data_IF_050655418706
#
_entry.id   IF_050655418706
#
_cell.length_a   1.000
_cell.length_b   1.000
_cell.length_c   1.000
_cell.angle_alpha   90.00
_cell.angle_beta   90.00
_cell.angle_gamma   90.00
#
_symmetry.space_group_name_H-M   'P 1'
#
loop_
_entity.id
_entity.type
_entity.pdbx_description
1 polymer ?
#
# COMPACT_ATOMS: atom_id res chain seq x y z
N UNK A 1 20.05 29.72 64.34
CA UNK A 1 21.16 30.32 63.45
C UNK A 1 22.04 30.24 62.60
N UNK A 2 21.88 31.06 61.26
CA UNK A 2 21.95 31.93 60.22
C UNK A 2 21.95 30.49 58.96
N UNK A 3 20.69 31.25 58.50
CA UNK A 3 21.12 32.39 57.42
C UNK A 3 22.30 31.52 55.92
N UNK A 4 22.13 31.48 54.95
CA UNK A 4 21.58 32.48 53.90
C UNK A 4 21.49 32.04 52.31
N UNK A 5 20.47 32.49 51.61
CA UNK A 5 20.30 32.25 50.20
C UNK A 5 21.18 33.44 49.72
N UNK A 6 21.54 33.25 48.31
CA UNK A 6 22.15 33.69 47.02
C UNK A 6 22.56 33.04 46.01
N UNK A 7 21.78 33.87 44.77
CA UNK A 7 22.23 34.01 43.46
C UNK A 7 23.02 33.06 42.67
N UNK A 8 22.21 32.57 41.29
CA UNK A 8 22.68 32.96 40.07
C UNK A 8 23.97 33.48 39.63
N UNK A 9 24.55 32.82 38.73
CA UNK A 9 24.86 33.16 37.08
C UNK A 9 25.02 32.36 36.06
N UNK A 10 24.37 32.73 34.89
CA UNK A 10 24.66 32.77 33.78
C UNK A 10 25.74 33.08 32.74
N UNK A 11 26.32 32.49 32.29
CA UNK A 11 27.30 33.19 31.14
C UNK A 11 27.20 32.19 29.79
N UNK A 12 26.27 33.07 28.93
CA UNK A 12 26.42 33.11 27.64
C UNK A 12 28.20 33.57 26.96
N UNK A 13 28.58 32.80 26.15
CA UNK A 13 29.74 32.98 25.10
C UNK A 13 29.23 32.56 23.82
N UNK A 14 28.98 33.75 23.06
CA UNK A 14 29.02 33.25 21.42
C UNK A 14 30.07 33.65 21.14
N UNK A 15 30.27 33.73 20.00
CA UNK A 15 31.72 34.12 19.24
C UNK A 15 32.55 33.42 19.14
N UNK A 16 33.30 33.04 18.10
CA UNK A 16 33.56 33.57 16.82
C UNK A 16 33.75 32.90 15.82
N UNK A 17 33.50 33.01 14.27
CA UNK A 17 33.72 32.63 13.20
C UNK A 17 35.20 33.46 12.41
N UNK A 18 36.28 32.83 11.92
CA UNK A 18 37.04 33.59 10.84
C UNK A 18 37.74 32.06 10.22
N UNK A 19 37.51 32.84 8.92
CA UNK A 19 37.68 32.48 7.56
C UNK A 19 39.17 32.19 6.87
N UNK A 20 39.58 31.53 6.41
CA UNK A 20 40.25 31.51 5.24
C UNK A 20 41.88 30.47 5.54
N UNK A 21 42.02 29.69 4.03
CA UNK A 21 41.92 29.21 2.97
C UNK A 21 43.19 29.38 2.44
N UNK A 22 43.33 28.20 1.99
CA UNK A 22 44.67 27.82 1.02
C UNK A 22 44.81 26.45 0.35
N UNK A 23 44.85 25.83 -0.55
CA UNK A 23 45.55 24.71 -1.43
C UNK A 23 46.97 24.26 -1.46
N UNK A 24 47.10 22.78 -1.56
CA UNK A 24 48.01 22.20 -2.15
C UNK A 24 47.73 20.97 -3.03
N UNK A 25 48.28 20.86 -3.82
CA UNK A 25 47.85 19.25 -4.35
C UNK A 25 49.23 18.61 -4.59
N UNK A 26 48.25 17.33 -4.89
CA UNK A 26 48.69 15.92 -5.20
C UNK A 26 50.10 15.36 -5.52
N UNK A 27 50.34 14.47 -5.93
CA UNK A 27 49.65 13.20 -5.88
C UNK A 27 50.30 12.22 -5.09
N UNK A 28 49.71 10.93 -5.26
CA UNK A 28 50.05 9.42 -5.78
C UNK A 28 48.36 8.39 -5.32
N UNK A 29 48.92 7.65 -6.94
CA UNK A 29 47.56 6.89 -7.64
C UNK A 29 48.04 4.86 -6.96
N UNK A 30 46.47 4.94 -6.62
CA UNK A 30 46.58 3.58 -6.51
C UNK A 30 45.56 3.12 -6.43
N UNK A 31 44.95 2.74 -7.59
CA UNK A 31 43.65 2.42 -8.75
C UNK A 31 43.27 1.33 -7.52
N UNK A 32 42.28 1.39 -7.46
CA UNK A 32 41.12 -0.06 -7.06
C UNK A 32 39.97 0.05 -7.60
N UNK A 33 39.95 -0.41 -8.73
CA UNK A 33 38.40 -0.61 -9.45
C UNK A 33 37.72 -1.59 -8.60
N UNK A 34 36.56 -0.67 -7.79
CA UNK A 34 35.14 -1.22 -7.21
C UNK A 34 34.57 -0.87 -8.45
N UNK A 35 33.61 -2.15 -9.10
CA UNK A 35 32.49 -1.93 -9.75
C UNK A 35 31.52 -1.74 -9.28
N UNK A 36 31.32 -0.04 -9.42
CA UNK A 36 29.66 -0.28 -8.47
C UNK A 36 28.79 -0.63 -9.74
N UNK A 37 28.20 -2.01 -8.95
CA UNK A 37 26.83 -2.35 -9.77
C UNK A 37 26.02 -1.44 -9.43
N UNK A 38 25.66 -0.79 -10.16
CA UNK A 38 24.57 0.54 -10.60
C UNK A 38 23.37 -0.97 -10.41
N UNK A 39 22.53 -0.73 -8.62
CA UNK A 39 21.34 -1.43 -8.45
C UNK A 39 20.32 0.39 -9.42
N UNK A 40 19.18 -0.72 -10.06
CA UNK A 40 18.58 0.11 -10.76
C UNK A 40 17.71 0.74 -9.72
N UNK A 41 18.07 1.67 -9.28
CA UNK A 41 17.19 2.82 -8.62
C UNK A 41 15.77 3.13 -9.11
N UNK A 42 15.35 2.64 -9.95
CA UNK A 42 14.02 2.71 -10.26
C UNK A 42 12.66 3.18 -9.28
N UNK A 43 13.74 4.56 -8.36
CA UNK A 43 12.11 5.33 -7.49
C UNK A 43 11.17 5.47 -8.22
N UNK A 44 10.37 4.54 -8.02
CA UNK A 44 8.52 5.29 -8.62
C UNK A 44 8.50 6.80 -7.66
N UNK A 45 8.25 7.95 -8.90
CA UNK A 45 7.73 8.65 -8.60
C UNK A 45 6.43 9.21 -9.08
N UNK A 46 5.30 8.55 -7.74
CA UNK A 46 3.97 8.91 -7.98
C UNK A 46 3.81 10.20 -8.82
N UNK A 47 2.55 10.19 -10.02
CA UNK A 47 2.13 11.33 -10.33
C UNK A 47 1.08 11.48 -9.03
N UNK A 48 1.44 12.67 -8.32
CA UNK A 48 0.06 13.13 -6.92
C UNK A 48 -0.64 13.98 -7.90
N UNK A 49 -2.06 12.82 -8.43
CA UNK A 49 -2.91 14.13 -8.36
C UNK A 49 -3.67 14.52 -7.30
N UNK A 50 -4.12 15.73 -6.70
CA UNK A 50 -4.57 16.21 -5.57
C UNK A 50 -6.26 15.35 -6.29
N UNK A 51 -6.68 15.30 -4.95
CA UNK A 51 -7.84 15.25 -4.48
C UNK A 51 -8.42 16.39 -4.06
N UNK A 52 -9.47 17.22 -4.94
CA UNK A 52 -9.98 18.00 -4.54
C UNK A 52 -11.35 17.68 -3.35
N UNK A 53 -10.83 18.05 -2.28
CA UNK A 53 -12.48 17.64 -1.17
C UNK A 53 -13.39 18.67 -1.87
N UNK A 54 -14.38 18.24 -3.17
CA UNK A 54 -15.55 18.46 -3.21
C UNK A 54 -16.28 18.25 -2.34
N UNK A 55 -17.04 18.60 -1.47
CA UNK A 55 -18.53 18.47 -1.12
C UNK A 55 -19.42 18.12 -1.54
N UNK A 56 -19.27 16.62 -1.56
CA UNK A 56 -20.08 15.95 -2.83
C UNK A 56 -20.98 14.45 -2.08
N UNK A 57 -22.10 14.46 -1.66
CA UNK A 57 -23.06 13.26 -1.71
C UNK A 57 -22.27 11.85 -1.34
N UNK A 58 -21.35 11.84 -0.87
CA UNK A 58 -21.05 10.97 -0.53
C UNK A 58 -20.43 10.13 -1.95
N UNK A 59 -19.49 10.82 -2.56
CA UNK A 59 -18.95 10.54 -4.13
C UNK A 59 -18.05 10.99 -3.93
N UNK A 60 -16.83 10.28 -4.56
CA UNK A 60 -15.02 10.26 -4.88
C UNK A 60 -15.14 10.39 -6.48
N UNK A 61 -13.99 10.54 -7.30
CA UNK A 61 -13.98 10.89 -8.51
C UNK A 61 -12.57 10.29 -8.73
N UNK A 62 -12.61 9.44 -9.11
CA UNK A 62 -11.15 8.77 -9.49
C UNK A 62 -11.06 9.25 -11.18
N UNK A 63 -9.71 9.91 -11.15
CA UNK A 63 -9.57 10.76 -12.70
C UNK A 63 -8.46 9.93 -13.64
N UNK A 64 -8.35 9.49 -14.54
CA UNK A 64 -7.67 9.26 -15.38
C UNK A 64 -7.52 9.72 -16.65
N UNK A 65 -6.70 9.70 -17.62
CA UNK A 65 -6.46 11.26 -18.60
C UNK A 65 -7.56 11.07 -19.87
N UNK A 66 -7.89 9.77 -19.91
CA UNK A 66 -9.42 9.34 -20.82
C UNK A 66 -10.66 9.25 -20.40
N UNK A 67 -10.63 9.10 -18.96
CA UNK A 67 -11.88 8.32 -18.14
C UNK A 67 -12.12 8.97 -16.84
N UNK A 68 -12.90 9.22 -16.39
CA UNK A 68 -13.42 9.85 -15.34
C UNK A 68 -14.34 8.25 -14.44
N UNK A 69 -14.31 7.58 -13.09
CA UNK A 69 -14.76 7.03 -12.60
C UNK A 69 -15.16 7.62 -10.95
N UNK A 70 -17.02 7.63 -10.88
CA UNK A 70 -17.54 8.27 -10.02
C UNK A 70 -17.96 7.28 -9.59
N UNK A 71 -16.85 7.10 -7.88
CA UNK A 71 -17.37 5.78 -7.01
C UNK A 71 -17.83 6.45 -5.59
N UNK A 72 -18.96 5.41 -4.92
CA UNK A 72 -19.24 5.75 -3.48
C UNK A 72 -18.07 6.00 -2.81
N UNK A 73 -17.80 7.20 -1.94
CA UNK A 73 -16.83 7.14 -0.86
C UNK A 73 -17.12 6.05 -0.21
N UNK A 74 -15.48 5.57 0.03
CA UNK A 74 -14.74 4.77 0.92
C UNK A 74 -13.81 5.35 2.30
N UNK A 75 -14.53 5.81 3.24
CA UNK A 75 -14.38 5.92 4.45
C UNK A 75 -13.19 5.05 5.15
N UNK A 76 -12.13 6.18 4.72
CA UNK A 76 -10.47 5.93 4.83
C UNK A 76 -9.74 6.19 6.20
N UNK A 77 -10.23 6.84 7.13
CA UNK A 77 -10.21 6.58 8.59
C UNK A 77 -10.83 7.10 9.52
N UNK A 78 -10.85 7.57 10.76
CA UNK A 78 -11.00 8.31 11.61
C UNK A 78 -11.46 9.16 11.23
N UNK A 79 -12.39 10.07 10.07
CA UNK A 79 -12.51 11.67 10.44
C UNK A 79 -12.44 12.10 11.82
N UNK A 80 -11.58 13.03 12.17
CA UNK A 80 -11.80 14.49 12.89
C UNK A 80 -11.18 14.69 13.96
N UNK A 81 -9.49 14.09 13.46
CA UNK A 81 -8.45 14.89 14.52
C UNK A 81 -7.37 15.71 13.46
N UNK A 82 -6.93 14.87 12.42
CA UNK A 82 -5.91 15.73 11.46
C UNK A 82 -5.33 15.82 10.01
N UNK A 83 -6.82 15.28 9.44
CA UNK A 83 -7.02 15.62 7.99
C UNK A 83 -6.91 17.48 7.58
N UNK A 84 -5.83 17.87 6.59
CA UNK A 84 -5.79 18.49 5.87
C UNK A 84 -6.36 18.56 5.02
N UNK A 85 -7.31 19.51 3.88
CA UNK A 85 -8.08 19.29 3.20
C UNK A 85 -7.23 19.06 2.20
N UNK A 86 -5.83 17.91 2.21
CA UNK A 86 -5.41 18.01 0.65
C UNK A 86 -4.66 15.79 0.65
N UNK A 87 -5.00 15.25 1.61
CA UNK A 87 -5.09 14.23 2.11
C UNK A 87 -5.51 13.56 0.96
N UNK A 88 -5.09 12.84 -0.07
CA UNK A 88 -5.69 11.86 -1.49
C UNK A 88 -6.00 10.46 -1.15
N UNK A 89 -7.22 10.06 -1.04
CA UNK A 89 -7.64 8.81 -0.26
C UNK A 89 -7.46 7.62 -1.10
N UNK A 90 -6.21 8.07 -2.64
CA UNK A 90 -6.29 7.62 -3.45
C UNK A 90 -5.16 7.98 -4.49
N UNK A 91 -4.10 7.32 -4.94
CA UNK A 91 -3.14 7.50 -6.27
C UNK A 91 -3.34 7.22 -7.29
N UNK A 92 -3.11 7.80 -8.43
CA UNK A 92 -3.07 6.96 -10.01
C UNK A 92 -2.04 7.63 -10.28
N UNK A 93 -1.28 5.78 -11.45
CA UNK A 93 -0.48 6.22 -12.04
C UNK A 93 -1.06 5.23 -13.09
N UNK A 94 -0.59 6.03 -14.66
CA UNK A 94 -1.43 6.11 -15.80
C UNK A 94 -2.81 5.72 -15.85
N UNK A 95 -2.74 3.96 -15.96
CA UNK A 95 -4.31 3.51 -16.01
C UNK A 95 -4.72 2.63 -14.49
N UNK A 96 -4.09 2.70 -13.44
CA UNK A 96 -4.15 2.46 -12.34
C UNK A 96 -4.66 3.71 -11.40
N UNK A 97 -5.55 3.53 -10.16
CA UNK A 97 -5.61 4.04 -9.19
C UNK A 97 -5.36 2.76 -7.48
N UNK A 98 -4.93 3.39 -6.96
CA UNK A 98 -4.36 2.80 -5.71
C UNK A 98 -5.39 3.09 -4.42
N UNK A 99 -5.51 2.48 -3.65
CA UNK A 99 -6.48 2.79 -2.24
C UNK A 99 -5.57 1.68 -1.45
N UNK A 100 -5.43 2.22 0.00
CA UNK A 100 -4.78 2.22 0.74
C UNK A 100 -5.87 1.79 1.78
N UNK A 101 -6.50 0.61 1.93
CA UNK A 101 -7.78 0.71 2.87
C UNK A 101 -7.41 0.69 4.06
N UNK A 102 -8.13 1.51 4.99
CA UNK A 102 -8.21 1.46 6.32
C UNK A 102 -9.22 0.40 7.12
N UNK A 103 -8.92 -0.25 8.15
CA UNK A 103 -9.80 -0.81 9.12
C UNK A 103 -11.21 -0.60 9.13
N UNK A 104 -12.27 -0.93 8.70
CA UNK A 104 -13.84 -0.49 8.79
C UNK A 104 -14.68 -0.32 8.02
N UNK A 105 -14.22 0.13 6.67
CA UNK A 105 -15.02 0.47 5.45
C UNK A 105 -14.06 -0.54 4.63
N UNK A 106 -15.05 -1.15 3.31
CA UNK A 106 -14.52 -1.96 1.98
C UNK A 106 -15.72 -1.22 1.00
N UNK A 107 -14.67 -1.68 -0.05
CA UNK A 107 -15.06 -1.91 -1.45
C UNK A 107 -16.26 -2.39 -1.57
N UNK A 108 -16.70 -3.72 -0.49
CA UNK A 108 -17.63 -4.12 -1.35
C UNK A 108 -19.13 -3.69 -1.23
N UNK A 109 -19.52 -3.09 -1.93
CA UNK A 109 -20.97 -2.65 -2.27
C UNK A 109 -20.91 -1.40 -2.82
N UNK A 110 -20.12 -0.77 -2.95
CA UNK A 110 -19.37 0.91 -3.32
C UNK A 110 -19.80 0.93 -4.76
N UNK A 111 -20.78 1.51 -5.07
CA UNK A 111 -21.21 1.69 -6.32
C UNK A 111 -20.28 2.90 -7.16
N UNK A 112 -20.36 2.29 -8.26
CA UNK A 112 -19.59 3.51 -9.23
C UNK A 112 -20.05 3.85 -10.69
N UNK A 113 -19.81 4.97 -11.24
CA UNK A 113 -20.22 4.80 -12.63
C UNK A 113 -19.30 5.76 -13.16
N UNK A 114 -19.43 5.70 -14.73
CA UNK A 114 -18.12 6.36 -15.86
C UNK A 114 -19.38 7.60 -16.21
N UNK A 115 -18.06 8.95 -15.88
CA UNK A 115 -18.80 10.11 -16.21
C UNK A 115 -18.81 10.40 -17.84
N UNK A 116 -17.86 9.49 -18.51
CA UNK A 116 -18.04 9.49 -20.15
C UNK A 116 -19.10 8.89 -20.82
N UNK A 117 -20.38 9.61 -20.82
CA UNK A 117 -21.72 9.02 -21.11
C UNK A 117 -21.37 8.03 -22.76
N UNK A 118 -20.05 8.13 -23.65
CA UNK A 118 -19.89 7.35 -25.03
C UNK A 118 -19.55 5.48 -24.44
N UNK A 119 -19.01 5.71 -23.22
CA UNK A 119 -18.64 4.34 -22.65
C UNK A 119 -20.32 3.61 -22.24
N UNK A 120 -21.01 2.91 -23.34
CA UNK A 120 -22.21 2.20 -23.18
C UNK A 120 -22.51 0.88 -22.60
N UNK A 121 -21.53 0.27 -22.22
CA UNK A 121 -20.62 -1.04 -22.36
C UNK A 121 -20.12 -1.25 -21.57
N UNK A 122 -19.95 -1.62 -19.94
CA UNK A 122 -19.12 -1.86 -18.86
C UNK A 122 -18.80 -3.31 -18.32
N UNK A 123 -17.63 -3.96 -18.67
CA UNK A 123 -17.38 -5.03 -18.05
C UNK A 123 -16.22 -4.63 -16.90
N UNK A 124 -16.27 -5.72 -15.73
CA UNK A 124 -15.19 -5.80 -14.44
C UNK A 124 -14.86 -7.28 -14.15
N UNK A 125 -13.49 -7.22 -14.09
CA UNK A 125 -13.16 -8.54 -14.38
C UNK A 125 -12.38 -8.35 -12.25
N UNK A 126 -11.84 -9.45 -11.93
CA UNK A 126 -10.96 -8.93 -10.77
C UNK A 126 -10.00 -10.04 -10.99
N UNK A 127 -8.95 -9.72 -9.62
CA UNK A 127 -7.84 -10.77 -9.56
C UNK A 127 -7.43 -9.94 -8.20
N UNK A 128 -7.56 -11.37 -7.18
CA UNK A 128 -6.92 -11.32 -6.13
C UNK A 128 -5.81 -11.95 -5.61
N UNK A 129 -4.74 -10.99 -4.55
CA UNK A 129 -3.56 -11.49 -4.39
C UNK A 129 -3.50 -11.83 -3.01
N UNK A 130 -3.03 -13.10 -2.94
CA UNK A 130 -2.85 -13.58 -1.24
C UNK A 130 -1.66 -13.96 -0.76
N UNK A 131 -0.95 -13.28 0.24
CA UNK A 131 0.15 -13.60 1.06
C UNK A 131 -0.02 -14.53 2.41
N UNK A 132 1.09 -15.14 2.53
CA UNK A 132 1.40 -15.98 3.92
C UNK A 132 1.09 -14.87 4.90
N UNK A 133 0.43 -14.90 5.47
CA UNK A 133 0.79 -13.60 7.62
C UNK A 133 0.34 -14.62 8.24
N UNK A 134 1.17 -14.47 9.29
CA UNK A 134 1.48 -14.63 10.69
C UNK A 134 0.62 -14.20 11.90
N UNK A 135 0.07 -15.03 12.47
CA UNK A 135 -0.64 -14.68 13.40
C UNK A 135 0.29 -14.63 14.97
N UNK A 136 0.24 -13.52 15.52
CA UNK A 136 1.26 -13.59 17.02
C UNK A 136 0.13 -14.67 18.54
N UNK A 137 0.31 -15.23 19.59
CA UNK A 137 -0.06 -14.85 20.95
C UNK A 137 0.62 -13.85 21.60
N UNK A 138 0.97 -13.28 21.27
CA UNK A 138 1.73 -12.12 22.06
C UNK A 138 0.75 -10.96 22.53
N UNK A 139 0.62 -10.52 23.47
CA UNK A 139 -0.08 -8.80 23.60
C UNK A 139 1.15 -7.65 23.31
N UNK A 140 0.30 -7.20 21.56
CA UNK A 140 1.20 -6.48 21.00
C UNK A 140 0.00 -5.92 20.27
N UNK A 141 0.29 -4.89 20.17
CA UNK A 141 -1.06 -3.80 19.39
C UNK A 141 -1.43 -4.60 18.16
N UNK A 142 -0.69 -5.15 17.31
CA UNK A 142 -1.15 -5.56 16.25
C UNK A 142 -0.13 -6.83 16.37
N UNK A 143 -0.93 -8.12 16.41
CA UNK A 143 0.16 -9.44 16.83
C UNK A 143 -0.56 -10.37 15.06
N UNK A 144 -0.08 -9.34 14.19
CA UNK A 144 -0.42 -9.70 12.76
C UNK A 144 1.00 -9.70 12.08
N UNK A 145 1.78 -10.61 11.38
CA UNK A 145 2.94 -10.17 10.30
C UNK A 145 2.54 -10.88 8.95
N UNK A 146 2.66 -10.07 7.64
CA UNK A 146 1.94 -10.40 6.19
C UNK A 146 3.98 -10.56 5.91
N UNK A 147 3.80 -11.83 5.32
CA UNK A 147 5.18 -12.62 5.02
C UNK A 147 5.53 -11.28 3.42
N UNK A 148 5.69 -10.49 3.36
CA UNK A 148 6.24 -9.30 2.04
C UNK A 148 7.40 -10.26 1.27
N UNK A 149 7.25 -9.71 -0.09
CA UNK A 149 8.41 -9.72 -0.91
C UNK A 149 8.71 -11.70 -0.66
N UNK A 150 7.62 -12.53 -0.38
CA UNK A 150 8.14 -14.40 -0.53
C UNK A 150 6.58 -14.23 -1.19
N UNK A 151 6.66 -16.25 -1.45
CA UNK A 151 5.53 -16.84 -1.90
C UNK A 151 3.95 -15.92 -2.24
N UNK A 152 3.69 -15.73 -3.07
CA UNK A 152 2.34 -15.33 -3.08
C UNK A 152 1.51 -16.46 -4.02
N UNK A 153 0.45 -16.34 -3.99
CA UNK A 153 -0.78 -16.61 -4.44
C UNK A 153 -1.53 -15.44 -5.44
N UNK A 154 -1.63 -15.51 -6.58
CA UNK A 154 -2.17 -14.37 -7.91
C UNK A 154 -3.42 -15.59 -8.05
N UNK A 155 -4.74 -14.97 -7.78
CA UNK A 155 -5.47 -15.38 -9.08
C UNK A 155 -5.57 -15.33 -10.22
N UNK A 156 -6.39 -16.58 -11.11
CA UNK A 156 -6.82 -15.79 -12.84
C UNK A 156 -7.37 -14.45 -12.50
N UNK A 157 -7.70 -14.18 -13.82
CA UNK A 157 -8.84 -12.71 -13.65
C UNK A 157 -9.88 -13.50 -14.04
N UNK A 158 -11.32 -13.03 -12.47
CA UNK A 158 -12.49 -13.71 -12.95
C UNK A 158 -13.10 -12.25 -13.66
N UNK A 159 -14.20 -12.71 -14.30
CA UNK A 159 -15.37 -11.45 -14.45
C UNK A 159 -16.25 -11.67 -13.13
N UNK A 160 -16.90 -10.41 -12.69
CA UNK A 160 -17.19 -9.79 -11.89
C UNK A 160 -18.72 -9.99 -12.29
N UNK A 161 -19.78 -10.42 -12.32
CA UNK A 161 -21.50 -10.07 -12.50
C UNK A 161 -21.79 -8.54 -12.27
N UNK A 162 -22.10 -8.08 -13.29
CA UNK A 162 -22.74 -6.62 -13.20
C UNK A 162 -24.01 -6.33 -13.63
N UNK A 163 -24.46 -5.42 -12.57
CA UNK A 163 -25.82 -5.05 -12.85
C UNK A 163 -26.17 -4.10 -13.87
N UNK A 164 -26.50 -4.05 -14.55
CA UNK A 164 -25.87 -2.54 -15.54
C UNK A 164 -26.97 -1.20 -15.11
N UNK A 165 -27.96 -1.33 -14.66
CA UNK A 165 -28.72 -0.38 -13.78
C UNK A 165 -28.07 -0.01 -12.44
N UNK A 166 -26.86 -0.86 -12.03
CA UNK A 166 -26.86 -0.28 -10.81
C UNK A 166 -25.11 -1.25 -10.33
N UNK A 167 -24.00 -0.46 -10.97
CA UNK A 167 -22.57 -0.78 -10.95
C UNK A 167 -21.95 -1.12 -10.08
N UNK A 168 -21.80 -2.11 -9.10
CA UNK A 168 -20.81 -2.04 -7.68
C UNK A 168 -20.05 -2.75 -7.97
N UNK A 169 -19.08 -2.78 -7.03
CA UNK A 169 -17.83 -4.02 -6.41
C UNK A 169 -17.99 -4.88 -6.39
N UNK A 170 -18.31 -5.95 -6.70
CA UNK A 170 -18.22 -6.88 -5.85
C UNK A 170 -17.17 -8.53 -5.90
N UNK A 171 -16.79 -8.91 -4.76
CA UNK A 171 -15.72 -10.29 -5.01
C UNK A 171 -16.05 -11.20 -5.40
N UNK A 172 -15.25 -12.14 -6.22
CA UNK A 172 -15.42 -13.53 -5.75
C UNK A 172 -14.55 -14.43 -5.82
N UNK A 173 -13.89 -13.45 -3.92
CA UNK A 173 -13.05 -14.28 -3.21
C UNK A 173 -13.59 -15.48 -2.67
N UNK A 174 -14.39 -15.65 -2.32
CA UNK A 174 -15.46 -17.05 -1.58
C UNK A 174 -15.48 -18.35 -2.78
N UNK A 175 -15.06 -18.05 -4.28
CA UNK A 175 -14.71 -19.03 -5.11
C UNK A 175 -13.18 -19.57 -5.26
N UNK A 176 -12.66 -18.31 -4.74
CA UNK A 176 -11.06 -18.72 -4.66
C UNK A 176 -10.53 -20.07 -3.61
N UNK A 177 -10.01 -20.80 -3.89
CA UNK A 177 -9.43 -21.42 -3.14
C UNK A 177 -7.73 -21.09 -3.29
N UNK A 178 -7.22 -20.52 -2.49
CA UNK A 178 -5.72 -20.43 -2.89
C UNK A 178 -5.04 -21.39 -1.97
N UNK A 179 -3.95 -21.63 -2.93
CA UNK A 179 -2.88 -22.60 -2.48
C UNK A 179 -1.38 -21.79 -2.38
N UNK A 180 -0.55 -22.12 -1.13
CA UNK A 180 0.98 -21.53 -1.86
C UNK A 180 1.37 -22.58 -0.99
N UNK A 181 2.16 -23.57 -2.02
CA UNK A 181 3.00 -24.48 -1.80
C UNK A 181 4.66 -24.68 -0.93
N UNK A 182 4.39 -24.57 0.39
CA UNK A 182 5.75 -24.47 0.93
C UNK A 182 6.11 -25.59 1.63
N UNK A 183 7.74 -25.66 2.46
CA UNK A 183 7.98 -26.94 3.07
C UNK A 183 8.65 -25.80 4.47
N UNK A 184 7.85 -26.55 5.83
CA UNK A 184 8.11 -26.03 7.11
C UNK A 184 9.60 -25.23 7.46
N UNK A 185 10.64 -25.87 6.68
CA UNK A 185 11.81 -24.97 6.69
C UNK A 185 11.90 -23.58 5.69
N UNK A 186 11.08 -23.72 4.74
CA UNK A 186 10.90 -22.77 4.19
C UNK A 186 10.57 -21.39 4.52
N UNK A 187 9.16 -22.30 4.91
CA UNK A 187 8.13 -21.10 5.67
C UNK A 187 9.35 -20.07 7.08
N UNK A 188 9.78 -21.02 7.78
CA UNK A 188 10.46 -20.74 8.98
C UNK A 188 11.58 -20.05 8.99
N UNK A 189 12.33 -19.76 7.78
CA UNK A 189 13.70 -19.05 7.02
C UNK A 189 12.76 -17.67 6.65
N UNK A 190 11.81 -17.78 6.17
CA UNK A 190 10.68 -16.26 5.30
C UNK A 190 10.38 -15.77 6.33
N UNK A 191 9.67 -16.07 7.65
CA UNK A 191 9.19 -15.53 8.96
C UNK A 191 10.12 -14.74 9.34
N UNK A 192 11.85 -15.50 10.02
CA UNK A 192 13.01 -14.72 10.35
C UNK A 192 13.20 -13.66 9.44
N UNK A 193 13.18 -13.71 8.47
CA UNK A 193 13.90 -12.58 7.22
C UNK A 193 12.78 -11.47 7.10
N UNK A 194 11.85 -11.98 7.50
CA UNK A 194 10.47 -10.76 6.91
C UNK A 194 9.70 -10.15 7.79
N UNK A 195 9.57 -11.18 8.77
CA UNK A 195 8.91 -10.61 10.30
C UNK A 195 9.53 -10.47 11.59
N UNK A 196 11.09 -11.17 11.17
CA UNK A 196 12.12 -11.06 12.41
C UNK A 196 12.06 -12.84 13.89
N UNK A 197 13.56 -12.26 14.17
CA UNK A 197 13.63 -13.01 15.05
C UNK A 197 12.46 -13.25 16.37
N UNK A 198 11.49 -12.49 16.68
CA UNK A 198 10.65 -12.75 17.86
C UNK A 198 9.79 -13.82 17.28
N UNK A 199 8.96 -13.37 15.94
CA UNK A 199 7.81 -14.21 15.11
C UNK A 199 8.53 -15.45 14.84
N UNK A 200 9.90 -15.56 14.36
CA UNK A 200 10.62 -16.95 14.16
C UNK A 200 10.65 -17.77 15.67
N UNK A 201 10.69 -16.86 17.07
CA UNK A 201 10.60 -17.76 18.21
C UNK A 201 9.75 -18.62 18.39
N UNK A 202 8.60 -17.78 18.03
CA UNK A 202 6.91 -18.72 17.90
C UNK A 202 6.94 -20.14 17.06
N UNK A 203 7.85 -19.83 16.14
CA UNK A 203 7.22 -21.16 15.42
C UNK A 203 8.91 -22.18 15.08
N UNK A 204 9.71 -21.84 15.87
CA UNK A 204 10.70 -22.28 15.27
C UNK A 204 11.00 -24.08 15.85
N UNK A 205 10.12 -24.55 16.82
CA UNK A 205 9.91 -25.86 16.98
C UNK A 205 8.79 -26.80 16.43
N UNK A 206 8.06 -25.50 15.69
CA UNK A 206 7.13 -26.49 14.63
C UNK A 206 7.65 -27.21 13.74
N UNK A 207 6.94 -28.93 13.93
CA UNK A 207 7.64 -29.85 12.70
C UNK A 207 6.53 -30.10 11.89
N UNK A 208 5.39 -29.90 11.66
CA UNK A 208 4.13 -30.09 10.50
C UNK A 208 3.83 -28.67 10.29
N UNK A 209 2.93 -28.42 9.17
CA UNK A 209 2.02 -27.52 8.78
C UNK A 209 0.62 -27.51 9.65
N UNK A 210 0.38 -28.21 10.39
CA UNK A 210 -0.65 -28.34 11.42
C UNK A 210 -0.95 -27.62 12.32
N UNK A 211 0.25 -27.36 12.88
CA UNK A 211 1.02 -26.29 14.12
C UNK A 211 0.40 -24.77 13.45
N UNK A 212 0.47 -24.30 12.52
CA UNK A 212 0.75 -23.25 12.27
C UNK A 212 0.10 -22.15 12.62
N UNK A 213 0.32 -21.35 12.77
CA UNK A 213 -0.43 -19.94 13.56
C UNK A 213 -0.57 -19.07 12.48
N UNK A 214 -0.47 -19.31 10.86
CA UNK A 214 -0.06 -18.34 9.77
C UNK A 214 -1.80 -18.78 8.75
N UNK A 215 -2.03 -17.99 8.44
CA UNK A 215 -2.87 -17.94 7.00
C UNK A 215 -3.21 -17.50 5.76
N UNK A 216 -3.48 -17.52 4.35
CA UNK A 216 -3.71 -17.01 3.58
C UNK A 216 -4.66 -15.64 4.06
N UNK A 217 -3.66 -14.59 3.87
CA UNK A 217 -4.25 -13.12 3.97
C UNK A 217 -4.52 -12.45 2.36
N UNK A 218 -5.52 -11.88 2.23
CA UNK A 218 -5.67 -11.18 1.42
C UNK A 218 -5.23 -9.97 1.53
N UNK A 219 -4.03 -9.90 0.38
CA UNK A 219 -3.42 -8.59 0.26
C UNK A 219 -4.10 -7.69 -0.51
N UNK A 220 -4.61 -7.56 -1.67
CA UNK A 220 -4.99 -6.41 -2.74
C UNK A 220 -6.51 -7.71 -3.69
N UNK A 221 -6.92 -6.41 -3.73
CA UNK A 221 -7.99 -6.91 -4.88
C UNK A 221 -7.75 -5.69 -6.02
N UNK A 222 -7.69 -6.64 -7.58
CA UNK A 222 -7.26 -5.71 -8.09
C UNK A 222 -8.62 -5.95 -9.25
N UNK A 223 -9.29 -4.92 -9.46
CA UNK A 223 -10.45 -4.65 -10.63
C UNK A 223 -10.16 -3.99 -11.50
N UNK A 224 -10.17 -4.97 -12.80
CA UNK A 224 -10.32 -4.04 -14.12
C UNK A 224 -11.55 -3.72 -14.84
N UNK A 225 -11.58 -2.51 -15.18
CA UNK A 225 -12.72 -1.89 -15.40
C UNK A 225 -12.27 -2.00 -17.37
N UNK A 226 -13.12 -2.78 -18.07
CA UNK A 226 -13.28 -2.50 -19.29
C UNK A 226 -14.49 -1.54 -20.08
N UNK A 227 -14.51 -0.36 -20.60
CA UNK A 227 -14.70 0.50 -20.84
C UNK A 227 -15.12 0.73 -22.54
N UNK A 228 -16.26 0.40 -23.14
CA UNK A 228 -16.74 -0.10 -24.81
C UNK A 228 -17.95 1.36 -25.27
N UNK A 229 -17.39 1.88 -25.97
CA UNK A 229 -18.40 2.46 -27.01
C UNK A 229 -18.95 1.56 -27.89
N UNK A 230 -20.45 1.59 -27.84
CA UNK A 230 -21.33 0.30 -28.59
C UNK A 230 -20.83 1.00 -30.25
N UNK A 231 -21.14 2.00 -30.54
CA UNK A 231 -21.04 2.45 -31.95
C UNK A 231 -19.92 2.54 -32.91
N UNK A 232 -18.64 2.73 -32.53
CA UNK A 232 -17.67 2.90 -32.32
C UNK A 232 -16.86 1.29 -32.34
N UNK A 233 -16.77 0.69 -31.37
CA UNK A 233 -16.24 -0.70 -30.63
C UNK A 233 -14.76 -0.11 -30.33
N UNK A 234 -14.67 1.06 -29.99
CA UNK A 234 -13.33 2.14 -28.99
C UNK A 234 -14.13 1.13 -27.93
N UNK A 235 -12.63 0.50 -27.56
CA UNK A 235 -12.69 -0.01 -25.73
C UNK A 235 -10.52 0.40 -24.82
N UNK A 236 -11.37 1.17 -23.69
CA UNK A 236 -10.15 1.79 -22.44
C UNK A 236 -10.32 0.53 -21.48
N UNK A 237 -9.14 0.38 -20.52
CA UNK A 237 -9.21 -0.23 -19.77
C UNK A 237 -8.32 0.63 -18.60
N UNK A 238 -9.11 0.40 -17.59
CA UNK A 238 -8.50 1.10 -15.91
C UNK A 238 -9.15 0.16 -15.34
N UNK A 239 -7.59 0.52 -13.83
CA UNK A 239 -7.66 -0.51 -13.24
C UNK A 239 -7.73 -0.05 -11.31
N UNK A 240 -7.97 -0.27 -10.74
CA UNK A 240 -8.94 0.07 -9.09
C UNK A 240 -7.80 -1.03 -8.29
N UNK A 241 -6.88 -0.70 -8.12
CA UNK A 241 -6.21 -1.53 -6.87
C UNK A 241 -6.80 -1.05 -6.06
N UNK A 242 -7.31 -2.00 -4.80
CA UNK A 242 -6.89 -1.91 -3.33
C UNK A 242 -6.54 -2.57 -2.16
N UNK A 243 -5.37 -2.47 -1.53
CA UNK A 243 -4.48 -2.88 -0.67
C UNK A 243 -5.30 -3.00 0.79
N UNK A 244 -4.92 -4.26 1.00
CA UNK A 244 -5.76 -4.41 2.33
C UNK A 244 -4.86 -3.99 3.63
N UNK A 245 -5.93 -3.75 4.50
CA UNK A 245 -5.02 -3.10 6.09
C UNK A 245 -4.09 -4.34 6.38
N UNK A 246 -2.66 -3.79 6.65
CA UNK A 246 -2.08 -4.79 7.14
C UNK A 246 -1.06 -4.16 8.49
N UNK A 247 -1.52 -3.51 9.06
CA UNK A 247 -1.43 -2.84 10.47
C UNK A 247 -2.60 -1.92 10.86
N UNK A 248 -3.16 -2.12 12.17
CA UNK A 248 -4.27 -0.82 12.61
C UNK A 248 -2.98 0.28 13.01
#
# INVERSE_FOLDING_TARGET
MKNSVKIFTLILLLSSCISDGKNIENPDEHTNDRVDTEKPTNEFQPYRSTSHYVESNGTQKIQYSDLTIVLEEIEMGWDDMYLTDNDSIYVTDKDTAYFDLWPGDWFFDKKFNIEQSEFDKIELYEKIIYKMAMRSNRTIEVPFCVINNWKTFESEWSPVQLNQNELKFRSNEEDINPIINFTVEELKAAVKEHCGIEWYNEIKNMKSKDQLPSELFTTTYIFKIVARKSKTGDRIQKFIVFNTPTSC
#
